data_IF_711134284417
#
_entry.id   IF_711134284417
#
_cell.length_a   1.000
_cell.length_b   1.000
_cell.length_c   1.000
_cell.angle_alpha   90.00
_cell.angle_beta   90.00
_cell.angle_gamma   90.00
#
_symmetry.space_group_name_H-M   'P 1'
#
loop_
_entity.id
_entity.type
_entity.pdbx_description
1 polymer ?
#
# COMPACT_ATOMS: atom_id res chain seq x y z
N UNK A 1 18.67 -33.39 18.97
CA UNK A 1 17.67 -33.46 18.82
C UNK A 1 18.13 -33.12 17.59
N UNK A 2 17.48 -34.10 16.13
CA UNK A 2 17.36 -33.26 14.92
C UNK A 2 16.79 -32.96 14.26
N UNK A 3 16.84 -31.44 13.93
CA UNK A 3 16.39 -31.03 13.07
C UNK A 3 16.93 -30.68 11.54
N UNK A 4 17.30 -31.40 11.17
CA UNK A 4 17.46 -32.02 9.67
C UNK A 4 16.18 -33.14 8.52
N UNK A 5 15.14 -32.60 8.94
CA UNK A 5 14.35 -33.05 8.05
C UNK A 5 14.19 -32.35 7.05
N UNK A 6 14.35 -32.04 6.20
CA UNK A 6 14.90 -31.07 4.72
C UNK A 6 13.19 -31.59 4.40
N UNK A 7 12.19 -30.87 4.31
CA UNK A 7 10.76 -30.90 3.42
C UNK A 7 10.99 -30.98 2.24
N UNK A 8 11.26 -32.09 1.75
CA UNK A 8 10.62 -32.33 0.06
C UNK A 8 9.95 -32.06 -0.44
N UNK A 9 9.51 -31.16 -1.20
CA UNK A 9 8.38 -30.85 -1.60
C UNK A 9 8.16 -29.48 -2.49
N UNK A 10 7.44 -28.93 -3.34
CA UNK A 10 7.12 -28.07 -3.32
C UNK A 10 7.02 -26.45 -2.43
N UNK A 11 6.66 -26.93 -1.48
CA UNK A 11 6.30 -26.02 -0.25
C UNK A 11 7.77 -25.92 0.44
N UNK A 12 8.89 -26.31 0.25
CA UNK A 12 10.29 -26.92 0.61
C UNK A 12 11.05 -26.17 -0.66
N UNK A 13 10.63 -25.77 -1.09
CA UNK A 13 11.27 -24.93 -2.86
C UNK A 13 10.68 -23.61 -2.77
N UNK A 14 9.72 -23.50 -2.16
CA UNK A 14 9.15 -21.97 -2.16
C UNK A 14 9.56 -21.57 -0.62
N UNK A 15 9.91 -22.27 0.28
CA UNK A 15 10.85 -21.80 1.72
C UNK A 15 12.07 -21.36 1.03
N UNK A 16 12.59 -22.49 0.24
CA UNK A 16 13.94 -21.63 -0.36
C UNK A 16 14.15 -20.90 -1.26
N UNK A 17 13.25 -20.68 -2.12
CA UNK A 17 13.62 -19.38 -2.84
C UNK A 17 13.27 -18.10 -2.31
N UNK A 18 11.92 -18.19 -1.41
CA UNK A 18 11.77 -16.78 -0.90
C UNK A 18 12.80 -16.61 0.35
N UNK A 19 13.69 -16.99 1.08
CA UNK A 19 14.62 -17.13 1.73
C UNK A 19 16.03 -16.79 1.33
N UNK A 20 16.07 -17.11 -0.25
CA UNK A 20 17.16 -16.56 -0.89
C UNK A 20 17.13 -15.47 -1.90
N UNK A 21 15.53 -14.96 -1.79
CA UNK A 21 15.86 -13.36 -2.43
C UNK A 21 16.34 -12.50 -1.14
N UNK A 22 17.10 -11.66 -1.83
CA UNK A 22 18.12 -10.62 -1.32
C UNK A 22 16.49 -9.31 -1.22
N UNK A 23 17.61 -8.21 -0.77
CA UNK A 23 16.65 -7.65 0.06
C UNK A 23 16.11 -6.74 -1.07
N UNK A 24 14.91 -6.10 -1.03
CA UNK A 24 14.30 -5.58 -2.31
C UNK A 24 14.99 -4.50 -3.13
N UNK A 25 16.09 -3.48 -2.06
CA UNK A 25 16.74 -2.65 -2.73
C UNK A 25 18.28 -3.26 -3.71
N UNK A 26 18.04 -4.33 -3.53
CA UNK A 26 19.46 -5.07 -4.47
C UNK A 26 18.70 -5.34 -5.36
N UNK A 27 17.23 -6.22 -5.47
CA UNK A 27 16.55 -6.27 -6.44
C UNK A 27 16.48 -5.60 -7.44
N UNK A 28 15.83 -4.53 -7.32
CA UNK A 28 16.14 -2.90 -7.80
C UNK A 28 17.57 -2.66 -8.57
N UNK A 29 18.47 -3.21 -7.75
CA UNK A 29 19.65 -2.63 -8.32
C UNK A 29 19.77 -4.26 -9.56
N UNK A 30 19.93 -5.52 -9.37
CA UNK A 30 19.92 -5.88 -10.06
C UNK A 30 19.12 -5.91 -11.71
N UNK A 31 18.06 -5.64 -11.25
CA UNK A 31 17.05 -5.39 -12.11
C UNK A 31 17.53 -3.84 -13.18
N UNK A 32 18.18 -3.09 -12.85
CA UNK A 32 18.49 -2.06 -13.50
C UNK A 32 19.34 -2.33 -14.36
N UNK A 33 20.46 -3.11 -13.43
CA UNK A 33 21.53 -3.93 -14.64
C UNK A 33 21.13 -4.50 -15.71
N UNK A 34 20.11 -5.37 -15.67
CA UNK A 34 19.29 -6.65 -16.41
C UNK A 34 18.99 -6.00 -17.30
N UNK A 35 18.43 -4.67 -17.05
CA UNK A 35 17.72 -3.69 -18.38
C UNK A 35 18.42 -3.03 -19.09
N UNK A 36 19.76 -2.75 -18.54
CA UNK A 36 21.11 -1.93 -18.98
C UNK A 36 21.80 -2.83 -20.42
N UNK A 37 22.09 -4.28 -19.58
CA UNK A 37 22.59 -5.13 -20.48
C UNK A 37 21.16 -5.66 -21.75
N UNK A 38 20.20 -5.55 -21.04
CA UNK A 38 19.03 -6.11 -22.83
C UNK A 38 19.12 -4.81 -23.22
N UNK A 39 18.75 -4.01 -22.82
CA UNK A 39 18.86 -2.27 -24.15
C UNK A 39 20.57 -2.51 -25.00
N UNK A 40 21.47 -2.85 -24.31
CA UNK A 40 22.67 -3.13 -25.01
C UNK A 40 22.78 -3.70 -26.25
N UNK A 41 22.10 -5.23 -26.06
CA UNK A 41 22.19 -6.67 -26.87
C UNK A 41 20.70 -5.76 -27.85
N UNK A 42 19.77 -5.57 -27.46
CA UNK A 42 18.33 -5.12 -28.33
C UNK A 42 19.06 -4.18 -29.40
N UNK A 43 19.96 -3.01 -28.80
CA UNK A 43 20.43 -1.78 -29.59
C UNK A 43 21.15 -2.13 -30.52
N UNK A 44 22.08 -3.18 -30.32
CA UNK A 44 22.79 -3.90 -31.86
C UNK A 44 22.06 -4.74 -32.27
N UNK A 45 21.02 -5.68 -31.79
CA UNK A 45 20.54 -6.20 -33.24
C UNK A 45 19.15 -5.19 -33.65
N UNK A 46 19.67 -3.66 -33.08
CA UNK A 46 18.52 -3.19 -34.11
C UNK A 46 17.19 -3.46 -34.05
N UNK A 47 16.86 -3.52 -32.94
CA UNK A 47 15.49 -3.48 -32.45
C UNK A 47 14.50 -1.84 -32.50
N UNK A 48 13.43 -2.31 -33.64
CA UNK A 48 12.58 -0.95 -33.13
C UNK A 48 11.35 -1.15 -33.76
N UNK A 49 10.12 -0.67 -32.81
CA UNK A 49 8.93 -0.97 -32.72
C UNK A 49 8.00 0.56 -33.49
N UNK A 50 6.75 -0.04 -34.46
CA UNK A 50 5.91 0.92 -34.64
C UNK A 50 5.14 0.64 -34.00
N UNK A 51 4.31 1.95 -33.23
CA UNK A 51 3.29 1.86 -32.79
C UNK A 51 2.51 3.29 -33.09
N UNK A 52 0.88 3.04 -32.99
CA UNK A 52 0.13 4.22 -32.75
C UNK A 52 0.00 4.82 -31.83
N UNK A 53 0.33 6.25 -31.48
CA UNK A 53 0.43 7.07 -30.15
C UNK A 53 0.08 7.94 -30.09
N UNK A 54 -0.37 8.95 -28.93
CA UNK A 54 -0.55 10.33 -28.99
C UNK A 54 0.69 11.30 -29.31
N UNK A 55 1.07 11.95 -30.43
CA UNK A 55 2.27 12.88 -30.13
C UNK A 55 2.02 13.93 -29.42
N UNK A 56 2.40 14.71 -28.33
CA UNK A 56 2.50 15.64 -27.65
C UNK A 56 2.38 16.80 -27.96
N UNK A 57 3.25 16.72 -28.64
CA UNK A 57 3.38 18.17 -29.71
C UNK A 57 2.15 18.88 -31.20
N UNK A 58 1.48 17.83 -31.65
CA UNK A 58 0.78 17.81 -32.21
C UNK A 58 -0.96 17.70 -31.80
N UNK A 59 -1.15 16.70 -30.42
CA UNK A 59 -2.02 16.34 -30.24
C UNK A 59 -2.94 15.62 -30.49
N UNK A 60 -2.43 15.13 -32.09
CA UNK A 60 -2.73 13.85 -33.02
C UNK A 60 -2.35 12.84 -32.34
N UNK A 61 -3.39 11.40 -32.77
CA UNK A 61 -2.97 10.02 -32.47
C UNK A 61 -2.11 10.00 -34.03
N UNK A 62 -0.94 9.33 -34.21
CA UNK A 62 -0.12 9.26 -35.02
C UNK A 62 0.75 7.64 -35.09
N UNK A 63 1.09 7.48 -35.75
CA UNK A 63 2.11 6.21 -36.24
C UNK A 63 3.30 7.19 -35.88
N UNK A 64 4.51 6.29 -34.94
CA UNK A 64 5.34 6.84 -34.15
C UNK A 64 6.24 5.37 -34.43
N UNK A 65 7.76 5.72 -34.57
CA UNK A 65 8.34 4.83 -34.41
C UNK A 65 9.84 5.03 -33.34
N UNK A 66 9.84 3.90 -32.74
CA UNK A 66 11.26 4.08 -31.59
C UNK A 66 12.02 3.46 -31.90
N UNK A 67 13.30 3.51 -31.87
CA UNK A 67 14.68 2.47 -31.34
C UNK A 67 15.08 2.24 -29.86
N UNK A 68 15.60 1.20 -29.83
CA UNK A 68 15.99 1.18 -29.05
C UNK A 68 17.62 1.25 -28.50
N UNK A 69 17.94 2.38 -27.68
CA UNK A 69 18.90 3.01 -27.63
C UNK A 69 19.89 2.85 -26.36
N UNK A 70 21.42 1.78 -26.60
CA UNK A 70 21.93 1.27 -25.83
C UNK A 70 22.11 2.39 -24.58
N UNK A 71 21.57 1.51 -23.06
CA UNK A 71 22.48 2.16 -21.70
C UNK A 71 23.64 2.20 -21.45
N UNK A 72 23.98 1.09 -22.17
CA UNK A 72 25.97 0.81 -21.83
C UNK A 72 26.77 1.67 -23.34
N UNK A 73 26.24 2.51 -24.12
CA UNK A 73 27.10 3.02 -25.12
C UNK A 73 27.65 4.67 -23.76
N UNK A 74 28.44 5.10 -24.48
CA UNK A 74 28.60 6.85 -23.81
C UNK A 74 27.74 7.50 -23.46
N UNK A 75 26.74 7.45 -24.46
CA UNK A 75 25.63 8.51 -24.18
C UNK A 75 24.31 8.04 -23.06
N UNK A 76 24.31 6.63 -23.45
CA UNK A 76 23.85 5.98 -22.37
C UNK A 76 23.82 6.33 -20.80
N UNK A 77 25.13 6.10 -20.89
CA UNK A 77 25.96 6.41 -19.15
C UNK A 77 25.65 7.47 -18.89
N UNK A 78 25.92 8.28 -20.04
CA UNK A 78 25.75 10.16 -19.51
C UNK A 78 24.49 10.22 -18.98
N UNK A 79 23.20 9.86 -19.78
CA UNK A 79 21.98 10.07 -20.21
C UNK A 79 21.63 9.57 -18.59
N UNK A 80 21.91 8.42 -18.16
CA UNK A 80 21.07 8.09 -16.98
C UNK A 80 21.91 8.80 -15.49
N UNK A 81 23.03 9.30 -15.84
CA UNK A 81 23.43 10.57 -14.71
C UNK A 81 23.00 11.24 -14.75
N UNK A 82 23.16 12.45 -16.13
CA UNK A 82 22.37 13.49 -15.75
C UNK A 82 21.15 13.75 -16.27
N UNK A 83 19.69 12.55 -16.24
CA UNK A 83 18.73 12.36 -16.14
C UNK A 83 18.08 11.95 -14.34
N UNK A 84 19.21 11.59 -13.69
CA UNK A 84 18.99 10.93 -12.52
C UNK A 84 17.48 11.50 -11.78
N UNK A 85 18.33 12.74 -11.60
CA UNK A 85 17.85 13.69 -10.48
C UNK A 85 16.37 14.14 -11.11
N UNK A 86 16.20 14.23 -12.55
CA UNK A 86 15.00 14.41 -13.20
C UNK A 86 13.96 13.95 -13.35
N UNK A 87 14.47 12.61 -13.48
CA UNK A 87 13.59 11.10 -13.78
C UNK A 87 12.95 11.10 -12.49
N UNK A 88 13.48 11.06 -11.26
CA UNK A 88 13.48 11.15 -9.63
C UNK A 88 12.57 12.53 -9.17
N UNK A 89 12.80 13.29 -9.74
CA UNK A 89 11.62 15.14 -8.55
C UNK A 89 10.57 14.80 -10.61
N UNK A 90 10.84 14.31 -11.24
CA UNK A 90 9.44 14.30 -12.16
C UNK A 90 8.64 12.93 -12.16
N UNK A 91 9.14 12.37 -11.05
CA UNK A 91 7.91 11.38 -10.95
C UNK A 91 6.43 12.03 -10.14
N UNK A 92 5.29 11.61 -11.27
CA UNK A 92 4.15 12.33 -10.67
C UNK A 92 3.70 12.35 -9.12
N UNK A 93 3.56 11.07 -8.11
CA UNK A 93 3.58 10.56 -7.62
C UNK A 93 4.15 11.02 -5.99
N UNK A 94 5.30 11.29 -6.53
CA UNK A 94 6.74 11.55 -5.39
C UNK A 94 5.91 12.34 -4.64
N UNK A 95 5.63 13.61 -4.55
CA UNK A 95 5.10 14.67 -3.25
C UNK A 95 4.51 13.97 -2.78
N UNK A 96 3.09 13.43 -3.33
CA UNK A 96 1.85 12.82 -2.43
C UNK A 96 2.24 11.53 -1.70
N UNK A 97 3.27 11.11 -2.16
CA UNK A 97 3.34 9.51 -1.93
C UNK A 97 4.83 9.80 -0.07
N UNK A 98 5.93 11.12 -0.72
CA UNK A 98 6.72 11.79 0.85
C UNK A 98 5.23 12.02 1.68
N UNK A 99 4.82 12.40 1.57
CA UNK A 99 3.97 13.47 2.11
C UNK A 99 3.48 12.53 3.63
N UNK A 100 2.56 11.74 2.55
CA UNK A 100 2.07 10.43 3.09
C UNK A 100 3.00 9.42 4.19
N UNK A 101 3.80 9.30 3.75
CA UNK A 101 4.71 8.03 4.29
C UNK A 101 5.35 8.96 5.76
N UNK A 102 5.40 10.35 5.09
CA UNK A 102 6.12 10.74 7.06
C UNK A 102 4.80 10.89 7.87
N UNK A 103 4.06 11.27 7.66
CA UNK A 103 2.46 11.30 7.97
C UNK A 103 1.99 9.83 9.02
N UNK A 104 2.26 8.63 8.01
CA UNK A 104 2.42 7.39 8.65
C UNK A 104 3.67 7.21 9.78
N UNK A 105 4.55 7.63 9.32
CA UNK A 105 5.66 7.39 9.56
C UNK A 105 5.99 7.87 11.59
N UNK A 106 5.66 8.88 11.38
CA UNK A 106 5.42 9.43 12.33
C UNK A 106 4.24 8.81 13.49
N UNK A 107 3.30 8.33 13.01
CA UNK A 107 2.24 7.54 13.81
C UNK A 107 2.61 5.96 13.83
N UNK A 108 3.79 5.71 13.52
CA UNK A 108 4.42 4.12 13.27
C UNK A 108 5.49 4.02 14.57
N UNK A 109 6.37 5.28 14.04
CA UNK A 109 7.51 5.46 14.93
C UNK A 109 7.10 6.10 16.47
N UNK A 110 5.81 6.70 16.62
CA UNK A 110 5.41 7.00 17.86
C UNK A 110 4.66 5.79 18.66
N UNK A 111 4.39 4.65 17.76
CA UNK A 111 3.68 3.65 18.44
C UNK A 111 2.39 3.53 18.47
N UNK A 112 1.79 4.90 18.02
CA UNK A 112 0.20 5.02 17.73
C UNK A 112 -0.22 3.58 17.25
N UNK A 113 -0.18 3.25 15.81
CA UNK A 113 -0.68 2.56 15.05
C UNK A 113 -0.76 0.95 15.72
N UNK A 114 0.19 0.37 16.49
CA UNK A 114 0.24 -0.70 17.51
C UNK A 114 -0.56 -0.68 18.74
N UNK A 115 -0.79 0.50 19.21
CA UNK A 115 -1.97 0.76 20.17
C UNK A 115 -2.81 1.06 19.71
N UNK A 116 -3.44 1.30 18.98
CA UNK A 116 -4.58 1.42 18.05
C UNK A 116 -5.11 -0.34 18.12
N UNK A 117 -3.94 -0.85 16.87
CA UNK A 117 -4.51 -2.28 16.63
C UNK A 117 -4.67 -3.38 18.17
N UNK A 118 -3.92 -3.23 19.17
CA UNK A 118 -3.61 -3.63 19.70
C UNK A 118 -4.96 -3.33 21.44
N UNK A 119 -5.41 -2.07 21.03
CA UNK A 119 -6.81 -1.64 21.84
C UNK A 119 -8.28 -2.35 20.60
N UNK A 120 -8.17 -1.94 19.72
CA UNK A 120 -9.32 -2.88 19.20
C UNK A 120 -9.21 -4.33 19.07
N UNK A 121 -8.56 -4.91 19.06
CA UNK A 121 -8.00 -6.37 19.38
C UNK A 121 -8.46 -6.79 20.77
N UNK A 122 -8.08 -6.18 21.42
CA UNK A 122 -7.98 -6.47 22.95
C UNK A 122 -9.65 -5.79 24.03
N UNK A 123 -10.19 -5.49 23.52
CA UNK A 123 -11.90 -4.76 23.33
C UNK A 123 -12.66 -5.63 22.81
N UNK A 124 -12.34 -6.61 22.06
CA UNK A 124 -13.55 -7.56 21.26
C UNK A 124 -13.90 -8.48 21.82
N UNK A 125 -15.02 -9.00 21.95
CA UNK A 125 -15.66 -10.03 22.67
C UNK A 125 -15.30 -11.10 21.72
N UNK A 126 -15.28 -12.09 22.49
CA UNK A 126 -14.65 -13.91 22.43
C UNK A 126 -15.26 -14.39 20.96
N UNK A 127 -16.97 -13.77 20.38
CA UNK A 127 -17.09 -14.38 19.65
C UNK A 127 -16.97 -13.54 18.31
N UNK A 128 -16.52 -12.37 18.16
CA UNK A 128 -15.93 -11.62 17.34
C UNK A 128 -14.61 -11.46 16.77
N UNK A 129 -13.52 -12.52 17.67
CA UNK A 129 -12.26 -12.22 17.96
C UNK A 129 -11.90 -12.15 16.14
N UNK A 130 -12.40 -13.40 16.07
CA UNK A 130 -11.30 -13.75 14.17
C UNK A 130 -11.98 -12.62 13.43
N UNK A 131 -13.35 -12.37 13.36
CA UNK A 131 -13.52 -11.34 12.22
C UNK A 131 -12.58 -9.98 12.61
N UNK A 132 -12.24 -9.67 13.96
CA UNK A 132 -11.96 -8.02 14.74
C UNK A 132 -10.66 -8.26 14.02
N UNK A 133 -9.35 -9.77 14.61
CA UNK A 133 -7.80 -10.15 13.64
C UNK A 133 -8.12 -9.58 12.51
N UNK A 134 -8.64 -10.42 11.75
CA UNK A 134 -8.63 -10.57 10.15
C UNK A 134 -8.78 -8.85 9.92
N UNK A 135 -10.03 -8.34 10.31
CA UNK A 135 -10.45 -7.06 10.08
C UNK A 135 -9.04 -5.98 9.82
N UNK A 136 -8.89 -6.15 11.54
CA UNK A 136 -7.48 -5.33 11.83
C UNK A 136 -6.04 -5.67 11.17
N UNK A 137 -6.19 -6.72 10.54
CA UNK A 137 -5.13 -7.36 9.52
C UNK A 137 -5.54 -6.47 8.52
N UNK A 138 -6.30 -6.25 7.94
CA UNK A 138 -6.76 -5.13 6.42
C UNK A 138 -6.99 -4.12 6.84
N UNK A 139 -6.39 -3.57 7.59
CA UNK A 139 -6.91 -2.50 7.99
C UNK A 139 -5.14 -1.65 8.12
N UNK A 140 -3.86 -2.89 8.84
CA UNK A 140 -3.33 -2.59 8.98
C UNK A 140 -2.19 -2.04 7.77
N UNK A 141 -2.80 -2.12 6.67
CA UNK A 141 -2.50 -1.77 5.48
C UNK A 141 -2.06 -0.68 5.39
N UNK A 142 -2.84 0.53 6.48
CA UNK A 142 -2.77 1.94 5.92
C UNK A 142 -1.00 2.15 6.34
N UNK A 143 -0.60 1.37 7.43
CA UNK A 143 0.56 1.47 8.08
C UNK A 143 1.95 0.22 7.71
N UNK A 144 1.78 -0.06 6.50
CA UNK A 144 3.08 -0.56 5.66
C UNK A 144 3.14 -1.90 6.42
N UNK A 145 4.15 -2.05 6.82
CA UNK A 145 4.76 -3.22 7.81
C UNK A 145 4.48 -3.70 9.39
N UNK A 146 3.75 -2.22 10.03
CA UNK A 146 3.06 -2.48 11.03
C UNK A 146 2.11 -4.02 11.77
N UNK A 147 1.38 -3.96 10.55
CA UNK A 147 0.30 -5.06 11.14
C UNK A 147 1.19 -6.62 10.94
N UNK A 148 2.33 -6.60 10.39
CA UNK A 148 3.61 -7.68 10.49
C UNK A 148 4.08 -8.48 11.73
N UNK A 149 4.21 -7.21 11.98
CA UNK A 149 5.35 -6.52 13.41
C UNK A 149 4.33 -7.29 14.96
N UNK A 150 3.35 -6.36 15.03
CA UNK A 150 2.40 -6.24 15.86
C UNK A 150 1.63 -6.86 15.83
N UNK A 151 0.18 -7.76 14.88
CA UNK A 151 -0.73 -7.73 14.85
C UNK A 151 -0.55 -9.31 14.63
N UNK A 152 0.67 -9.98 14.05
CA UNK A 152 0.76 -11.64 13.62
C UNK A 152 0.67 -12.13 15.03
N UNK A 153 2.03 -11.77 15.89
CA UNK A 153 2.24 -12.30 17.09
C UNK A 153 0.73 -12.06 17.74
N UNK A 154 0.51 -10.50 18.21
CA UNK A 154 -0.83 -10.53 18.83
C UNK A 154 -2.21 -11.36 18.77
N UNK A 155 -2.24 -11.42 17.43
CA UNK A 155 -3.41 -12.80 16.67
C UNK A 155 -2.84 -14.16 17.46
N UNK A 156 -1.87 -14.34 17.98
CA UNK A 156 -1.70 -15.71 18.34
C UNK A 156 -1.86 -15.35 19.74
N UNK A 157 -1.48 -14.43 20.49
CA UNK A 157 -1.37 -14.63 21.81
C UNK A 157 -3.20 -14.21 22.21
N UNK A 158 -3.67 -13.35 21.75
CA UNK A 158 -5.43 -13.15 21.72
C UNK A 158 -6.07 -14.80 21.51
N UNK A 159 -5.85 -15.88 20.38
CA UNK A 159 -6.56 -16.52 20.57
C UNK A 159 -6.25 -17.65 21.59
N UNK A 160 -5.18 -17.62 22.06
CA UNK A 160 -4.50 -18.29 23.58
C UNK A 160 -5.36 -18.06 24.39
N UNK A 161 -5.63 -16.64 24.83
CA UNK A 161 -6.00 -16.11 25.71
C UNK A 161 -7.62 -16.67 25.91
N UNK A 162 -8.55 -16.97 24.81
CA UNK A 162 -10.02 -17.49 24.76
C UNK A 162 -9.58 -18.94 24.49
N UNK A 163 -8.93 -19.49 24.47
CA UNK A 163 -8.29 -20.83 24.55
C UNK A 163 -8.80 -21.78 23.16
N UNK A 164 -8.57 -21.09 22.30
CA UNK A 164 -8.16 -21.18 20.84
C UNK A 164 -6.92 -21.81 20.33
N UNK A 165 -6.64 -22.25 19.27
CA UNK A 165 -5.45 -22.60 18.83
C UNK A 165 -4.47 -21.54 18.48
N UNK A 166 -3.49 -21.17 18.87
CA UNK A 166 -2.17 -19.76 18.52
C UNK A 166 -2.11 -19.80 16.83
N UNK A 167 -2.04 -20.74 16.48
CA UNK A 167 -1.91 -20.90 14.71
C UNK A 167 -2.74 -20.75 14.25
N UNK A 168 -4.34 -21.06 14.42
CA UNK A 168 -5.62 -20.52 13.63
C UNK A 168 -5.45 -18.40 14.18
N UNK A 169 -4.70 -17.85 14.95
CA UNK A 169 -4.56 -16.76 14.91
C UNK A 169 -3.76 -15.49 14.48
N UNK A 170 -2.57 -16.71 14.57
CA UNK A 170 -1.27 -16.39 13.10
C UNK A 170 -1.87 -16.35 12.43
N UNK A 171 -2.59 -17.23 11.68
CA UNK A 171 -3.16 -17.65 10.17
C UNK A 171 -4.10 -16.28 10.03
N UNK A 172 -5.04 -16.21 10.85
CA UNK A 172 -6.11 -15.06 10.26
C UNK A 172 -5.39 -13.87 10.48
N UNK A 173 -4.72 -13.58 11.42
CA UNK A 173 -3.82 -11.98 11.41
C UNK A 173 -2.65 -11.99 9.86
N UNK A 174 -2.27 -12.92 10.19
CA UNK A 174 -1.59 -13.17 8.69
C UNK A 174 -2.35 -13.14 7.39
N UNK A 175 -3.37 -13.87 7.33
CA UNK A 175 -4.56 -13.42 5.80
C UNK A 175 -4.94 -12.10 5.97
N UNK A 176 -5.66 -11.40 6.90
CA UNK A 176 -5.65 -10.43 6.71
C UNK A 176 -4.63 -9.13 6.63
N UNK A 177 -3.49 -9.21 6.69
CA UNK A 177 -2.12 -8.52 6.61
C UNK A 177 -1.91 -8.96 5.20
N UNK A 178 -1.42 -9.94 4.59
CA UNK A 178 -1.19 -10.15 3.25
C UNK A 178 -2.22 -10.21 2.37
N UNK A 179 -3.32 -11.18 2.79
CA UNK A 179 -4.62 -11.32 1.67
C UNK A 179 -5.57 -10.09 1.60
N UNK A 180 -5.30 -8.92 2.54
CA UNK A 180 -6.18 -7.63 2.56
C UNK A 180 -5.07 -6.77 1.88
N UNK A 181 -3.80 -6.57 1.51
CA UNK A 181 -3.25 -5.58 1.13
C UNK A 181 -4.00 -4.66 -0.32
N UNK A 182 -3.50 -3.49 0.28
CA UNK A 182 -4.24 -2.10 -0.02
C UNK A 182 -5.91 -2.11 0.31
N UNK A 183 -6.89 -3.16 0.29
CA UNK A 183 -8.06 -2.86 0.98
C UNK A 183 -8.04 -2.26 2.27
N UNK A 184 -8.96 -1.39 2.12
CA UNK A 184 -8.72 -0.15 3.34
C UNK A 184 -10.04 0.20 3.59
N UNK A 185 -10.35 1.08 4.59
CA UNK A 185 -11.66 2.20 4.75
C UNK A 185 -11.04 3.43 4.82
N UNK A 186 -10.31 3.44 4.14
CA UNK A 186 -9.37 5.12 4.57
C UNK A 186 -8.50 4.82 3.15
N UNK A 187 -7.81 5.98 1.97
CA UNK A 187 -6.92 6.44 1.21
C UNK A 187 -5.76 6.05 1.84
N UNK A 188 -4.99 5.34 1.30
CA UNK A 188 -3.37 4.81 1.46
C UNK A 188 -2.32 5.82 0.72
N UNK A 189 -1.18 5.44 1.12
CA UNK A 189 -0.02 6.28 -0.02
C UNK A 189 -0.03 5.02 -0.95
N UNK A 190 -0.17 3.87 -0.90
CA UNK A 190 -0.49 2.88 -2.47
C UNK A 190 -1.09 3.87 -3.61
N UNK A 191 -2.66 3.91 -2.78
CA UNK A 191 -3.52 4.46 -3.70
C UNK A 191 -3.14 6.00 -4.21
N UNK A 192 -2.26 7.20 -3.90
CA UNK A 192 -1.36 7.92 -3.82
C UNK A 192 -0.36 7.82 -5.21
N UNK A 193 0.07 6.67 -4.96
CA UNK A 193 1.05 6.20 -5.75
C UNK A 193 0.30 5.46 -7.14
N UNK A 194 -0.47 4.96 -6.53
CA UNK A 194 -0.90 4.16 -7.83
C UNK A 194 -2.31 5.39 -9.25
N UNK A 195 -2.43 6.15 -8.58
CA UNK A 195 -3.03 7.28 -9.28
C UNK A 195 -2.11 7.74 -10.17
N UNK A 196 -1.21 8.46 -9.73
CA UNK A 196 -0.18 9.12 -10.71
C UNK A 196 0.57 8.21 -11.55
N UNK A 197 0.51 7.09 -11.65
CA UNK A 197 0.97 6.07 -12.47
C UNK A 197 -0.04 5.97 -13.62
N UNK A 198 -1.34 5.73 -12.76
CA UNK A 198 -2.14 5.48 -14.22
C UNK A 198 -2.60 6.70 -14.61
N UNK A 199 -2.44 7.74 -14.02
CA UNK A 199 -2.83 9.21 -14.33
C UNK A 199 -2.23 9.22 -15.88
N UNK A 200 -0.41 8.94 -15.71
CA UNK A 200 0.51 9.04 -16.75
C UNK A 200 0.39 7.94 -17.79
N UNK A 201 -0.57 6.48 -17.48
CA UNK A 201 -0.50 6.04 -18.20
C UNK A 201 -1.46 5.92 -19.60
N UNK A 202 -2.60 6.35 -18.69
CA UNK A 202 -4.16 7.19 -19.01
C UNK A 202 -3.60 8.33 -20.13
N UNK A 203 -2.79 9.24 -19.66
CA UNK A 203 -2.25 10.24 -20.87
C UNK A 203 -1.76 9.67 -21.90
N UNK A 204 -1.28 8.70 -22.08
CA UNK A 204 -0.39 7.74 -23.63
C UNK A 204 -1.74 7.74 -24.25
N UNK A 205 -3.12 7.57 -24.39
CA UNK A 205 -4.06 6.82 -24.92
C UNK A 205 -4.78 8.74 -25.05
N UNK A 206 -5.06 9.65 -23.72
CA UNK A 206 -5.84 10.46 -23.86
C UNK A 206 -5.03 11.76 -23.14
N UNK A 207 -4.32 12.53 -23.35
CA UNK A 207 -3.67 13.48 -22.96
C UNK A 207 -4.60 14.52 -21.81
N UNK A 208 -5.49 14.44 -21.44
CA UNK A 208 -7.30 14.95 -20.83
C UNK A 208 -7.23 14.39 -19.82
N UNK A 209 -7.19 12.95 -19.94
CA UNK A 209 -7.10 11.93 -19.05
C UNK A 209 -6.32 12.29 -17.40
N UNK A 210 -7.18 12.60 -16.38
CA UNK A 210 -6.66 12.02 -15.29
C UNK A 210 -6.96 11.17 -13.55
N UNK A 211 -6.52 10.37 -13.18
CA UNK A 211 -7.05 9.24 -12.56
C UNK A 211 -6.46 9.97 -10.92
N UNK A 212 -8.03 10.63 -10.00
CA UNK A 212 -8.40 10.49 -8.85
C UNK A 212 -7.47 9.32 -7.91
N UNK A 213 -7.35 9.85 -6.61
CA UNK A 213 -6.19 9.33 -5.51
C UNK A 213 -7.80 8.25 -5.02
N UNK A 214 -9.18 9.02 -5.50
CA UNK A 214 -10.50 8.43 -4.39
C UNK A 214 -10.88 7.13 -5.67
N UNK A 215 -10.48 7.53 -6.84
CA UNK A 215 -11.56 6.81 -8.20
C UNK A 215 -11.75 5.03 -7.84
N UNK A 216 -10.64 4.11 -6.92
CA UNK A 216 -10.63 3.04 -6.88
C UNK A 216 -11.61 3.11 -5.27
N UNK A 217 -12.07 4.18 -4.19
CA UNK A 217 -12.06 4.25 -3.04
C UNK A 217 -13.21 2.82 -2.46
N UNK A 218 -14.20 2.85 -3.69
CA UNK A 218 -15.24 2.05 -3.28
C UNK A 218 -15.57 0.78 -3.14
N UNK A 219 -14.30 0.41 -4.38
CA UNK A 219 -13.78 -0.98 -4.35
C UNK A 219 -13.03 -1.51 -3.59
N UNK A 220 -11.98 -0.57 -2.66
CA UNK A 220 -10.87 -1.22 -1.48
C UNK A 220 -12.19 -1.09 -0.23
N UNK A 221 -13.09 -0.38 -0.53
CA UNK A 221 -13.78 -0.38 1.00
C UNK A 221 -14.54 -1.78 0.74
N UNK A 222 -15.30 -1.79 -0.59
CA UNK A 222 -16.52 -3.22 -0.45
C UNK A 222 -14.69 -4.59 -0.36
N UNK A 223 -13.79 -4.15 -0.92
CA UNK A 223 -12.88 -5.47 -0.65
C UNK A 223 -12.77 -5.77 0.75
N UNK A 224 -12.45 -4.61 1.34
CA UNK A 224 -12.23 -4.89 3.47
C UNK A 224 -13.10 -6.07 3.73
N UNK A 225 -14.49 -5.25 3.20
CA UNK A 225 -15.60 -6.09 4.29
C UNK A 225 -15.77 -7.99 3.50
N UNK A 226 -15.55 -7.69 1.92
CA UNK A 226 -15.49 -9.29 1.61
C UNK A 226 -14.13 -9.89 2.22
N UNK A 227 -13.15 -9.64 2.34
CA UNK A 227 -11.67 -9.88 2.08
C UNK A 227 -12.17 -10.77 4.19
N UNK A 228 -12.64 -9.71 5.27
CA UNK A 228 -12.99 -9.68 6.30
C UNK A 228 -13.70 -10.95 6.24
N UNK A 229 -14.58 -10.91 5.91
CA UNK A 229 -15.83 -12.29 5.84
C UNK A 229 -14.91 -13.50 5.46
N UNK A 230 -14.56 -13.34 4.39
CA UNK A 230 -14.28 -14.35 3.89
C UNK A 230 -12.77 -14.92 4.72
N UNK A 231 -11.89 -14.64 5.16
CA UNK A 231 -10.85 -14.73 6.31
C UNK A 231 -11.44 -15.36 7.77
N UNK A 232 -12.66 -14.46 7.84
CA UNK A 232 -13.24 -15.31 9.16
C UNK A 232 -14.09 -16.69 8.88
N UNK A 233 -14.60 -17.14 7.68
CA UNK A 233 -15.30 -17.76 7.54
C UNK A 233 -13.95 -19.44 7.32
N UNK A 234 -13.09 -18.87 6.37
CA UNK A 234 -11.73 -19.51 5.91
C UNK A 234 -10.95 -20.19 7.41
N UNK A 235 -10.98 -19.35 8.48
CA UNK A 235 -10.29 -19.47 9.78
C UNK A 235 -11.16 -20.45 10.80
N UNK A 236 -12.25 -19.96 10.70
CA UNK A 236 -13.61 -20.67 11.70
C UNK A 236 -13.68 -22.22 11.44
N UNK A 237 -13.91 -22.03 9.98
CA UNK A 237 -14.50 -23.39 9.06
C UNK A 237 -13.61 -24.89 8.43
N UNK A 238 -12.53 -24.19 8.72
CA UNK A 238 -11.42 -24.67 7.53
C UNK A 238 -10.80 -24.77 8.30
N UNK A 239 -9.45 -23.69 9.28
CA UNK A 239 -8.00 -23.81 9.64
C UNK A 239 -8.11 -24.28 11.17
N UNK A 240 -9.48 -24.05 12.01
CA UNK A 240 -9.32 -24.27 13.34
C UNK A 240 -9.89 -25.50 13.74
N UNK A 241 -10.46 -25.50 12.84
CA UNK A 241 -10.74 -27.60 12.76
C UNK A 241 -9.49 -28.17 12.87
N UNK A 242 -9.04 -28.03 11.55
CA UNK A 242 -7.84 -28.74 11.04
C UNK A 242 -6.81 -28.85 12.44
N UNK A 243 -6.42 -28.12 12.61
CA UNK A 243 -5.57 -27.87 13.95
C UNK A 243 -6.15 -28.32 15.12
N UNK A 244 -7.59 -28.21 15.35
CA UNK A 244 -7.96 -29.30 16.65
C UNK A 244 -7.89 -28.15 17.84
N UNK A 245 -8.16 -28.86 18.97
CA UNK A 245 -8.36 -28.31 20.64
C UNK A 245 -6.84 -27.94 20.44
N UNK A 246 -6.41 -26.70 21.51
CA UNK A 246 -5.12 -26.37 21.25
C UNK A 246 -4.67 -27.04 23.18
N UNK A 247 -3.78 -28.11 22.96
CA UNK A 247 -3.60 -28.46 24.41
C UNK A 247 -2.27 -27.99 25.19
N UNK A 248 -1.84 -26.66 24.70
CA UNK A 248 -0.61 -26.12 25.68
C UNK A 248 -1.03 -25.68 26.81
N UNK A 249 -0.58 -25.55 27.96
CA UNK A 249 -1.07 -24.03 28.58
C UNK A 249 -0.51 -22.61 28.16
N UNK A 250 -2.01 -21.87 28.77
CA UNK A 250 -1.98 -20.58 28.53
C UNK A 250 -1.36 -19.38 29.44
N UNK A 251 0.02 -19.66 28.77
CA UNK A 251 1.06 -18.76 29.29
C UNK A 251 1.38 -17.06 29.12
N UNK A 252 0.14 -16.53 28.43
CA UNK A 252 0.30 -15.45 28.28
C UNK A 252 -1.08 -15.23 28.11
N UNK A 253 -1.23 -13.86 29.11
CA UNK A 253 -2.40 -13.39 29.26
C UNK A 253 -2.29 -11.73 27.87
N UNK A 254 -3.40 -11.55 27.21
CA UNK A 254 -3.69 -10.81 26.65
C UNK A 254 -2.79 -8.73 27.66
N UNK A 255 -1.72 -8.52 26.73
CA UNK A 255 -0.82 -7.53 28.02
C UNK A 255 -1.95 -6.58 27.68
N UNK A 256 -2.43 -5.83 28.77
CA UNK A 256 -3.17 -4.52 28.81
C UNK A 256 -2.27 -3.40 28.06
N UNK A 257 -2.82 -2.54 27.05
CA UNK A 257 -2.36 -1.15 27.12
C UNK A 257 -1.62 -0.40 28.26
N UNK A 258 -0.64 0.11 28.29
CA UNK A 258 0.00 0.57 29.37
C UNK A 258 -0.87 1.76 29.48
N UNK A 259 -0.08 2.47 30.81
CA UNK A 259 -0.97 3.66 31.06
C UNK A 259 -0.91 5.17 30.07
N UNK A 260 0.19 4.70 29.89
CA UNK A 260 1.18 5.60 28.62
C UNK A 260 0.26 5.45 27.20
N UNK A 261 0.00 4.16 26.30
CA UNK A 261 -0.48 3.93 25.34
C UNK A 261 -2.24 4.54 25.73
N UNK A 262 -2.73 4.51 26.72
CA UNK A 262 -3.88 4.89 27.25
C UNK A 262 -3.97 6.02 26.86
N UNK A 263 -3.27 6.96 27.67
CA UNK A 263 -2.87 8.58 27.71
C UNK A 263 -3.02 9.30 25.88
N UNK A 264 -2.06 8.38 25.22
CA UNK A 264 -1.40 8.67 23.43
C UNK A 264 -2.58 8.66 22.97
N UNK A 265 -3.59 7.24 22.89
CA UNK A 265 -4.36 7.07 22.20
C UNK A 265 -5.74 8.18 22.68
N UNK A 266 -5.86 8.36 24.17
CA UNK A 266 -6.71 9.68 24.38
C UNK A 266 -6.22 10.86 23.68
N UNK A 267 -4.87 11.40 23.68
CA UNK A 267 -4.81 12.80 22.75
C UNK A 267 -4.70 12.59 21.64
N UNK A 268 -4.40 11.32 21.18
CA UNK A 268 -4.51 10.72 19.59
C UNK A 268 -6.04 11.32 19.25
N UNK A 269 -6.73 11.13 19.70
CA UNK A 269 -8.65 10.25 19.81
C UNK A 269 -9.06 12.10 19.75
N UNK A 270 -8.61 13.02 21.03
CA UNK A 270 -8.76 14.36 20.83
C UNK A 270 -8.25 14.96 19.59
N UNK A 271 -7.06 14.77 19.32
CA UNK A 271 -6.69 15.62 17.92
C UNK A 271 -7.13 14.90 16.93
N UNK A 272 -7.46 14.36 16.74
CA UNK A 272 -8.64 13.79 15.29
C UNK A 272 -9.57 14.08 15.05
N UNK A 273 -10.25 14.84 16.46
CA UNK A 273 -12.01 15.13 16.68
C UNK A 273 -11.77 16.50 16.49
N UNK A 274 -10.44 16.92 16.50
CA UNK A 274 -10.19 18.60 16.46
C UNK A 274 -9.56 18.87 15.19
N UNK A 275 -9.07 18.24 14.46
CA UNK A 275 -8.59 18.10 13.25
C UNK A 275 -9.83 17.81 12.53
N UNK A 276 -11.33 17.13 12.62
CA UNK A 276 -11.96 16.98 11.85
C UNK A 276 -13.05 17.80 11.98
N UNK A 277 -12.94 18.87 13.27
CA UNK A 277 -13.96 19.33 13.46
C UNK A 277 -13.37 20.96 12.57
N UNK A 278 -12.24 21.34 12.90
CA UNK A 278 -11.45 22.01 11.95
C UNK A 278 -11.38 21.92 10.48
N UNK A 279 -11.99 21.08 9.83
CA UNK A 279 -11.27 20.46 8.71
C UNK A 279 -13.56 21.02 8.26
N UNK A 280 -13.91 20.63 9.05
CA UNK A 280 -15.71 20.74 9.07
C UNK A 280 -15.78 22.26 8.16
N UNK A 281 -15.50 22.98 9.51
CA UNK A 281 -15.28 24.24 9.70
C UNK A 281 -14.70 25.12 8.34
N UNK A 282 -13.99 24.51 7.61
CA UNK A 282 -13.27 25.00 6.13
C UNK A 282 -14.22 24.82 4.86
N UNK A 283 -14.60 23.85 5.33
CA UNK A 283 -15.23 22.81 3.82
C UNK A 283 -17.05 22.86 3.76
N UNK A 284 -17.48 23.25 4.97
CA UNK A 284 -19.30 22.81 5.46
C UNK A 284 -19.72 24.60 5.17
N UNK A 285 -19.19 26.26 5.68
CA UNK A 285 -19.41 26.78 5.49
C UNK A 285 -19.73 27.12 3.77
N UNK A 286 -20.59 28.21 3.38
CA UNK A 286 -20.48 28.59 1.93
C UNK A 286 -19.26 29.72 1.35
N UNK A 287 -18.88 30.10 2.72
CA UNK A 287 -17.79 30.86 2.96
C UNK A 287 -16.21 30.54 3.01
N UNK A 288 -16.07 29.09 3.25
CA UNK A 288 -15.46 28.55 3.44
C UNK A 288 -14.19 28.72 1.76
N UNK A 289 -12.73 29.18 2.22
CA UNK A 289 -12.01 29.60 0.77
C UNK A 289 -11.95 28.69 -0.11
N UNK A 290 -11.57 27.11 0.30
CA UNK A 290 -11.88 26.13 -1.03
C UNK A 290 -12.80 26.05 -1.64
N UNK A 291 -14.10 26.32 -1.75
CA UNK A 291 -15.38 26.42 -2.57
C UNK A 291 -15.24 27.28 -3.48
N UNK A 292 -14.72 28.83 -2.86
CA UNK A 292 -14.23 30.03 -3.64
C UNK A 292 -13.18 29.68 -4.58
N UNK A 293 -12.02 28.71 -4.19
CA UNK A 293 -11.02 28.59 -4.69
C UNK A 293 -11.25 27.95 -5.79
N UNK A 294 -12.19 26.57 -5.83
CA UNK A 294 -12.51 25.40 -7.09
C UNK A 294 -13.55 26.15 -7.89
N UNK A 295 -14.05 27.16 -7.66
CA UNK A 295 -15.16 27.77 -8.91
C UNK A 295 -14.51 29.16 -9.35
N UNK A 296 -13.36 30.18 -8.89
CA UNK A 296 -12.63 30.61 -9.50
C UNK A 296 -11.29 30.05 -10.57
N UNK A 297 -11.03 28.92 -10.08
CA UNK A 297 -10.44 28.21 -11.19
C UNK A 297 -10.45 27.46 -12.49
N UNK A 298 -12.05 27.08 -12.17
CA UNK A 298 -12.31 27.01 -13.57
C UNK A 298 -13.21 28.05 -14.60
N UNK A 299 -13.02 29.27 -13.76
CA UNK A 299 -13.22 30.52 -14.70
C UNK A 299 -11.99 31.29 -15.06
N UNK A 300 -11.34 30.57 -14.36
CA UNK A 300 -9.83 32.00 -15.10
C UNK A 300 -8.99 31.15 -15.96
N UNK A 301 -9.78 29.31 -16.13
CA UNK A 301 -9.60 28.53 -17.15
C UNK A 301 -10.04 28.92 -18.54
N UNK A 302 -11.13 29.52 -18.72
CA UNK A 302 -11.98 30.22 -19.52
C UNK A 302 -11.40 31.38 -20.23
N UNK A 303 -10.87 32.39 -19.43
CA UNK A 303 -10.75 33.69 -19.49
C UNK A 303 -9.26 33.77 -20.44
N UNK A 304 -8.56 32.64 -20.52
CA UNK A 304 -7.26 32.62 -21.00
C UNK A 304 -7.39 32.21 -22.25
N UNK A 305 -8.59 31.92 -22.86
CA UNK A 305 -8.37 31.57 -24.42
C UNK A 305 -8.14 33.08 -25.03
N UNK A 306 -6.79 33.16 -26.05
CA UNK A 306 -7.23 34.32 -26.69
C UNK A 306 -8.34 34.03 -27.49
N UNK A 307 -8.72 35.17 -27.68
CA UNK A 307 -9.54 35.97 -28.41
C UNK A 307 -8.56 35.62 -30.16
N UNK A 308 -9.24 34.54 -30.59
CA UNK A 308 -8.06 34.62 -32.86
C UNK A 308 -8.78 35.90 -33.59
N UNK A 309 -7.97 36.97 -33.59
CA UNK A 309 -8.47 37.69 -34.83
C UNK A 309 -7.35 36.91 -35.66
#
# INVERSE_FOLDING_TARGET
>A
MNENKKKKGFLGTVERVGNALPHPAIIFLLLCVIIAVVSHICAKLGVSVTYTGLDRSTNEIKEMSSSIVSLLSPEGIRYMFTSAVTNFTGFAPLGTVLVAIIGVGVAEGSGLIGACLTKLVSSTPKRLITLVVVFAGVMSSIASDAGYVVLIPLGAVVFMSFGRHPLAGIAAAFAGVSGGFSANLMVGSTDALLSGISTEAAKMADATTTVGITDNWYFIIASTFLITILGTIVTEFIVEPKLGKYKGSVTETLADLTAEQKRGLRFAGIALVLFLIGMALLVVPESGDRKSTRLNSSHNVISRMPSSA
#
